data_IF_171699734724
#
_entry.id   IF_171699734724
#
_cell.length_a   1.000
_cell.length_b   1.000
_cell.length_c   1.000
_cell.angle_alpha   90.00
_cell.angle_beta   90.00
_cell.angle_gamma   90.00
#
_symmetry.space_group_name_H-M   'P 1'
#
loop_
_entity.id
_entity.type
_entity.pdbx_description
1 polymer ?
#
# COMPACT_ATOMS: atom_id res chain seq x y z
N UNK A 1 -21.31 -63.29 -31.70
CA UNK A 1 -20.25 -63.04 -33.28
C UNK A 1 -21.64 -62.15 -33.93
N UNK A 2 -20.81 -60.97 -34.26
CA UNK A 2 -21.21 -59.17 -34.84
C UNK A 2 -22.34 -58.44 -34.22
N UNK A 3 -22.47 -57.38 -33.92
CA UNK A 3 -21.74 -56.40 -34.21
C UNK A 3 -23.47 -54.80 -34.63
N UNK A 4 -23.27 -54.19 -33.60
CA UNK A 4 -24.05 -53.19 -33.83
C UNK A 4 -25.11 -52.56 -34.70
N UNK A 5 -26.12 -51.61 -34.21
CA UNK A 5 -26.50 -50.12 -34.74
C UNK A 5 -27.65 -49.64 -34.26
N UNK A 6 -26.97 -48.61 -33.52
CA UNK A 6 -28.08 -47.20 -32.74
C UNK A 6 -28.26 -46.67 -34.31
N UNK A 7 -29.58 -45.70 -34.26
CA UNK A 7 -29.78 -44.38 -33.21
C UNK A 7 -31.39 -43.98 -32.73
N UNK A 8 -31.94 -43.24 -32.78
CA UNK A 8 -31.25 -41.91 -31.96
C UNK A 8 -32.83 -41.11 -31.60
N UNK A 9 -32.12 -40.25 -30.63
CA UNK A 9 -32.66 -38.89 -30.66
C UNK A 9 -33.80 -38.46 -29.53
N UNK A 10 -33.23 -37.96 -28.02
CA UNK A 10 -34.09 -36.96 -27.63
C UNK A 10 -33.42 -36.61 -25.83
N UNK A 11 -32.51 -35.26 -26.33
CA UNK A 11 -32.55 -33.50 -25.97
C UNK A 11 -32.96 -33.51 -24.74
N UNK A 12 -32.05 -33.22 -23.58
CA UNK A 12 -31.83 -31.16 -23.40
C UNK A 12 -32.29 -30.93 -22.68
N UNK A 13 -32.25 -30.77 -21.14
CA UNK A 13 -31.95 -28.98 -20.36
C UNK A 13 -31.00 -29.57 -19.18
N UNK A 14 -30.08 -29.15 -19.69
CA UNK A 14 -28.67 -28.80 -18.42
C UNK A 14 -28.87 -27.29 -18.78
N UNK A 15 -29.64 -26.75 -17.47
CA UNK A 15 -29.17 -24.94 -17.05
C UNK A 15 -27.84 -25.19 -16.84
N UNK A 16 -26.96 -24.75 -17.67
CA UNK A 16 -26.02 -23.66 -17.66
C UNK A 16 -26.05 -22.37 -16.42
N UNK A 17 -26.04 -22.36 -15.77
CA UNK A 17 -25.47 -20.99 -14.91
C UNK A 17 -24.35 -20.35 -15.53
N UNK A 18 -24.59 -19.91 -16.33
CA UNK A 18 -23.88 -18.91 -16.79
C UNK A 18 -22.73 -18.14 -15.69
N UNK A 19 -21.60 -18.04 -15.21
CA UNK A 19 -21.25 -17.30 -14.69
C UNK A 19 -20.40 -16.04 -15.45
N UNK A 20 -21.43 -14.59 -15.35
CA UNK A 20 -20.65 -13.68 -15.90
C UNK A 20 -19.68 -13.07 -14.93
N UNK A 21 -18.41 -13.52 -15.65
CA UNK A 21 -17.30 -12.65 -14.99
C UNK A 21 -17.56 -10.75 -14.67
N UNK A 22 -17.71 -10.81 -13.96
CA UNK A 22 -17.92 -9.69 -13.05
C UNK A 22 -16.33 -8.67 -13.88
N UNK A 23 -16.48 -8.03 -15.06
CA UNK A 23 -15.57 -6.98 -15.69
C UNK A 23 -14.56 -6.43 -14.04
N UNK A 24 -13.63 -7.24 -13.59
CA UNK A 24 -12.99 -5.63 -12.89
C UNK A 24 -12.03 -5.24 -13.99
N UNK A 25 -12.50 -3.56 -14.27
CA UNK A 25 -11.22 -2.96 -15.12
C UNK A 25 -10.35 -3.10 -14.63
N UNK A 26 -9.06 -3.66 -15.77
CA UNK A 26 -8.12 -3.47 -15.42
C UNK A 26 -7.45 -2.83 -15.17
N UNK A 27 -6.72 -2.13 -14.18
CA UNK A 27 -5.94 -1.43 -13.97
C UNK A 27 -4.65 -1.21 -15.24
N UNK A 28 -4.33 0.35 -15.11
CA UNK A 28 -3.38 0.46 -16.32
C UNK A 28 -2.08 0.24 -16.30
N UNK A 29 -1.28 -0.52 -17.04
CA UNK A 29 -0.17 -1.26 -16.49
C UNK A 29 1.09 -0.42 -15.78
N UNK A 30 0.77 0.77 -15.89
CA UNK A 30 1.23 1.86 -15.12
C UNK A 30 1.03 2.86 -14.25
N UNK A 31 -0.46 3.00 -14.13
CA UNK A 31 -1.03 3.36 -13.11
C UNK A 31 -0.52 3.68 -11.39
N UNK A 32 -0.84 4.40 -10.83
CA UNK A 32 -0.14 4.74 -9.41
C UNK A 32 -1.05 3.84 -8.73
N UNK A 33 -0.63 3.14 -7.83
CA UNK A 33 -1.33 1.79 -7.02
C UNK A 33 -1.53 2.77 -5.54
N UNK A 34 -2.97 3.19 -4.99
CA UNK A 34 -2.50 3.74 -3.43
C UNK A 34 -3.00 2.51 -2.31
N UNK A 35 -2.16 2.09 -1.41
CA UNK A 35 -2.58 1.66 -0.66
C UNK A 35 -2.66 1.97 0.77
N UNK A 36 -3.48 2.18 1.63
CA UNK A 36 -4.17 2.75 2.86
C UNK A 36 -4.06 1.23 4.04
N UNK A 37 -3.43 1.92 4.98
CA UNK A 37 -3.30 0.62 5.90
C UNK A 37 -3.22 0.74 7.28
N UNK A 38 -2.77 0.09 8.12
CA UNK A 38 -2.16 0.39 9.75
C UNK A 38 -1.41 0.07 10.15
N UNK A 39 -0.71 -0.06 11.59
CA UNK A 39 0.88 -0.13 11.76
C UNK A 39 1.77 0.50 11.21
N UNK A 40 2.67 1.61 12.07
CA UNK A 40 3.52 2.32 11.27
C UNK A 40 4.51 2.50 13.12
N UNK A 41 5.48 2.83 12.43
CA UNK A 41 6.62 3.25 13.51
C UNK A 41 6.50 4.63 13.68
N UNK A 42 6.87 5.18 15.13
CA UNK A 42 6.41 6.98 15.60
C UNK A 42 7.28 6.68 16.44
N UNK A 43 7.93 8.32 15.91
CA UNK A 43 9.44 8.46 16.69
C UNK A 43 9.10 9.34 18.08
N UNK A 44 9.90 9.20 19.22
CA UNK A 44 9.85 9.51 20.21
C UNK A 44 10.69 11.11 20.06
N UNK A 45 10.41 11.77 21.47
CA UNK A 45 11.57 13.14 21.28
C UNK A 45 12.86 12.75 21.49
N UNK A 46 13.35 11.40 21.87
CA UNK A 46 15.05 11.01 21.94
C UNK A 46 15.13 10.19 20.59
N UNK A 47 14.04 9.78 19.15
CA UNK A 47 14.21 9.98 18.30
C UNK A 47 14.52 7.69 18.39
N UNK A 48 13.50 7.33 19.25
CA UNK A 48 13.32 5.86 19.34
C UNK A 48 12.33 5.48 18.72
N UNK A 49 11.78 4.70 17.85
CA UNK A 49 11.09 4.27 17.31
C UNK A 49 10.24 2.97 17.93
N UNK A 50 9.00 3.20 17.81
CA UNK A 50 8.16 2.61 18.53
C UNK A 50 6.67 2.55 17.46
N UNK A 51 6.39 0.85 17.46
CA UNK A 51 5.54 0.38 17.16
C UNK A 51 4.01 0.80 17.54
N UNK A 52 3.13 1.32 16.54
CA UNK A 52 1.46 1.91 16.80
C UNK A 52 0.90 1.12 15.67
N UNK A 53 0.31 0.16 16.38
CA UNK A 53 -0.79 -0.61 15.83
C UNK A 53 -1.84 0.16 15.19
N UNK A 54 -2.08 1.43 15.81
CA UNK A 54 -3.13 2.31 15.68
C UNK A 54 -3.23 3.33 14.17
N UNK A 55 -1.83 3.73 14.42
CA UNK A 55 -1.23 4.15 12.98
C UNK A 55 -1.62 3.91 11.62
N UNK A 56 -2.27 5.00 11.06
CA UNK A 56 -2.61 4.70 9.80
C UNK A 56 -1.63 5.36 8.81
N UNK A 57 -1.06 4.80 7.40
CA UNK A 57 -0.38 4.77 6.71
C UNK A 57 -1.22 5.11 5.45
N UNK A 58 -0.32 6.02 4.37
CA UNK A 58 -1.16 5.88 3.06
C UNK A 58 -0.18 5.67 1.64
N UNK A 59 0.24 4.71 1.22
CA UNK A 59 1.48 4.99 0.28
C UNK A 59 0.71 4.72 -1.56
N UNK A 60 1.21 5.91 -2.23
CA UNK A 60 1.17 5.97 -3.66
C UNK A 60 2.43 5.23 -4.31
N UNK A 61 2.63 3.90 -5.01
CA UNK A 61 3.32 3.84 -5.94
C UNK A 61 3.09 3.80 -7.05
N UNK A 62 4.23 4.04 -7.64
CA UNK A 62 4.50 3.70 -9.35
C UNK A 62 5.43 3.22 -10.17
N UNK A 63 4.91 2.07 -10.65
CA UNK A 63 6.56 1.59 -11.84
C UNK A 63 5.99 2.40 -13.08
N UNK A 64 7.57 2.36 -13.53
CA UNK A 64 7.38 2.32 -15.31
C UNK A 64 6.96 1.23 -15.74
N UNK A 65 7.38 1.27 -17.34
CA UNK A 65 7.10 0.12 -18.65
C UNK A 65 7.78 -0.93 -18.47
N UNK A 66 8.90 -0.88 -17.93
CA UNK A 66 10.20 -2.16 -17.70
C UNK A 66 9.91 -2.02 -16.16
N UNK A 67 9.03 -2.04 -14.91
CA UNK A 67 8.52 -2.16 -13.88
C UNK A 67 9.61 -1.76 -12.73
N UNK A 68 10.55 -0.47 -13.41
CA UNK A 68 11.26 0.27 -12.19
C UNK A 68 10.50 1.30 -11.35
N UNK A 69 10.60 1.34 -9.87
CA UNK A 69 9.96 2.25 -9.45
C UNK A 69 10.47 3.81 -9.60
N UNK A 70 9.36 4.46 -10.10
CA UNK A 70 9.27 5.90 -10.59
C UNK A 70 8.59 7.17 -9.61
N UNK A 71 8.01 6.20 -8.82
CA UNK A 71 7.28 7.14 -7.75
C UNK A 71 7.07 6.41 -6.66
N UNK A 72 7.07 7.12 -5.41
CA UNK A 72 6.94 6.86 -3.99
C UNK A 72 6.28 7.86 -3.20
N UNK A 73 4.98 8.06 -2.80
CA UNK A 73 4.49 8.77 -1.71
C UNK A 73 3.87 8.26 -0.62
N UNK A 74 4.54 8.40 0.71
CA UNK A 74 4.33 7.94 1.82
C UNK A 74 3.85 9.01 2.60
N UNK A 75 2.64 8.47 3.59
CA UNK A 75 2.28 9.25 4.70
C UNK A 75 1.69 8.17 5.64
N UNK A 76 2.12 8.85 6.96
CA UNK A 76 1.58 8.09 8.23
C UNK A 76 1.11 9.27 9.09
N UNK A 77 -0.26 8.67 10.42
CA UNK A 77 -0.26 9.74 11.24
C UNK A 77 -0.65 8.76 12.45
N UNK A 78 0.27 8.40 13.37
CA UNK A 78 0.15 7.80 14.67
C UNK A 78 -0.12 8.75 16.19
N UNK A 79 0.56 8.05 17.14
CA UNK A 79 0.62 8.78 18.10
C UNK A 79 1.59 7.45 19.34
N UNK A 80 2.27 8.54 19.60
CA UNK A 80 3.07 7.98 20.94
C UNK A 80 2.79 7.25 22.24
N UNK A 81 3.31 5.67 22.32
CA UNK A 81 2.65 5.38 23.35
C UNK A 81 2.41 6.10 24.87
N UNK A 82 1.83 6.00 25.30
CA UNK A 82 1.84 6.25 26.71
C UNK A 82 3.17 6.42 27.40
N UNK A 83 3.79 7.13 28.33
CA UNK A 83 5.15 7.64 29.03
C UNK A 83 6.05 7.37 28.23
N UNK A 84 6.18 7.50 26.69
CA UNK A 84 7.38 7.75 25.95
C UNK A 84 7.76 9.10 25.93
N UNK A 85 8.71 9.59 25.49
CA UNK A 85 9.33 10.77 25.73
C UNK A 85 8.30 11.72 25.08
N UNK A 86 7.79 12.74 25.33
CA UNK A 86 7.58 13.91 24.57
C UNK A 86 8.28 15.09 24.10
N UNK A 87 8.60 15.84 22.85
CA UNK A 87 8.92 17.23 23.02
C UNK A 87 8.29 18.45 24.05
N UNK A 88 8.91 19.23 24.40
CA UNK A 88 8.06 20.34 24.67
C UNK A 88 7.98 21.58 23.68
N UNK A 89 8.04 21.23 22.72
CA UNK A 89 8.05 22.11 21.24
C UNK A 89 7.64 21.18 20.01
N UNK A 90 7.03 21.20 18.88
CA UNK A 90 6.47 19.88 18.03
C UNK A 90 8.39 20.17 17.11
N UNK A 91 8.81 19.24 16.93
CA UNK A 91 9.57 18.74 16.69
C UNK A 91 9.89 18.22 15.29
N UNK A 92 10.28 18.77 14.33
CA UNK A 92 10.57 18.41 12.89
C UNK A 92 11.86 18.00 12.86
N UNK A 93 11.44 16.50 11.84
CA UNK A 93 13.66 15.91 11.40
C UNK A 93 12.80 15.72 10.14
N UNK A 94 14.10 15.84 9.12
CA UNK A 94 14.45 14.96 8.00
C UNK A 94 14.65 13.73 8.10
N UNK A 95 14.24 12.83 7.66
CA UNK A 95 14.00 11.43 7.00
C UNK A 95 14.26 10.75 5.78
N UNK A 96 15.00 10.00 5.97
CA UNK A 96 15.36 9.09 4.23
C UNK A 96 14.95 7.64 4.39
N UNK A 97 14.85 7.20 3.51
CA UNK A 97 14.11 5.49 3.49
C UNK A 97 14.28 4.99 1.75
N UNK A 98 14.89 3.70 2.06
CA UNK A 98 14.91 2.52 0.65
C UNK A 98 13.58 2.36 0.75
N UNK A 99 13.02 2.38 -0.32
CA UNK A 99 11.87 1.56 -0.78
C UNK A 99 12.05 1.58 -2.54
N UNK A 100 12.03 0.13 -2.72
CA UNK A 100 12.37 -0.63 -4.12
C UNK A 100 13.71 -0.02 -4.48
N UNK A 101 14.54 0.13 -3.72
CA UNK A 101 15.77 0.37 -4.45
C UNK A 101 16.10 1.98 -4.62
N UNK A 102 15.06 2.84 -4.84
CA UNK A 102 15.45 3.93 -4.64
C UNK A 102 15.36 4.68 -3.28
N UNK A 103 15.89 5.94 -2.60
CA UNK A 103 15.95 6.52 -1.69
C UNK A 103 14.42 7.73 -1.50
N UNK A 104 14.18 7.60 -0.80
CA UNK A 104 12.63 8.78 -0.67
C UNK A 104 13.27 9.59 0.69
N UNK A 105 12.98 11.04 0.36
CA UNK A 105 13.13 11.51 1.45
C UNK A 105 11.85 12.34 2.13
N UNK A 106 12.04 12.98 3.19
CA UNK A 106 11.09 13.78 3.67
C UNK A 106 11.34 13.81 5.15
N UNK A 107 9.80 13.95 5.81
CA UNK A 107 9.78 14.89 7.21
C UNK A 107 9.14 13.86 8.41
N UNK A 108 9.45 13.83 9.27
CA UNK A 108 9.02 13.50 10.22
C UNK A 108 8.50 14.35 11.45
N UNK A 109 7.48 14.37 12.07
CA UNK A 109 6.84 15.46 13.30
C UNK A 109 5.77 14.80 14.25
N UNK A 110 7.22 14.91 15.67
CA UNK A 110 6.77 14.72 16.53
C UNK A 110 6.19 15.49 17.64
N UNK A 111 4.97 15.95 18.55
CA UNK A 111 4.54 17.14 19.02
C UNK A 111 3.97 16.66 20.18
N UNK A 112 4.23 17.84 21.89
CA UNK A 112 4.35 17.85 22.87
C UNK A 112 2.81 16.75 23.22
N UNK A 113 2.06 16.57 22.28
CA UNK A 113 0.66 16.10 22.70
C UNK A 113 0.65 14.64 22.21
N UNK A 114 2.03 14.44 21.90
CA UNK A 114 2.36 13.15 21.40
C UNK A 114 2.31 12.57 19.91
N UNK A 115 1.11 13.02 18.87
CA UNK A 115 0.84 13.24 18.01
C UNK A 115 2.34 12.62 16.72
N UNK A 116 1.90 11.85 16.04
CA UNK A 116 3.35 11.84 15.09
C UNK A 116 2.67 11.92 13.91
N UNK A 117 3.44 12.11 12.72
CA UNK A 117 3.41 12.51 11.27
C UNK A 117 4.67 12.39 11.17
N UNK A 118 4.48 11.53 9.52
CA UNK A 118 5.81 11.28 8.39
C UNK A 118 5.29 11.40 7.26
N UNK A 119 5.85 11.72 6.34
CA UNK A 119 6.37 11.35 4.17
C UNK A 119 7.47 11.05 4.18
N UNK A 120 7.23 10.38 3.77
CA UNK A 120 8.95 10.17 1.96
C UNK A 120 8.26 10.24 1.00
N UNK A 121 8.67 10.57 -0.01
CA UNK A 121 8.49 10.94 -1.33
C UNK A 121 10.09 10.79 -2.21
N UNK A 122 9.88 9.72 -3.65
CA UNK A 122 10.49 9.61 -4.45
C UNK A 122 9.91 10.04 -5.37
N UNK A 123 10.66 10.62 -6.60
CA UNK A 123 10.01 10.89 -7.75
C UNK A 123 11.17 10.85 -8.58
N UNK A 124 11.20 10.24 -9.48
CA UNK A 124 12.88 9.74 -10.82
C UNK A 124 12.44 11.19 -11.92
N UNK A 125 11.03 11.83 -12.16
CA UNK A 125 11.15 13.10 -12.78
C UNK A 125 11.56 13.96 -12.08
N UNK A 126 12.29 14.11 -10.21
CA UNK A 126 12.64 15.40 -10.17
C UNK A 126 14.60 15.10 -9.45
N UNK A 127 14.71 13.41 -10.07
CA UNK A 127 15.89 13.44 -9.86
C UNK A 127 17.16 13.74 -10.99
#
# INVERSE_FOLDING_TARGET
>A
MRKAIIPALASCLLVAISMAPSAAFAKAENAAVAENGQGCLVADANGAYTFDAACNYHVVTRNDRNGALVLVSYQDQGTLPEGAPRPTSAVRREVTSTVGGETCTGHEVTTPSGQYRSDCRFNASNN
#
